data_IF_152200390831
#
_entry.id   IF_152200390831
#
_cell.length_a   1.000
_cell.length_b   1.000
_cell.length_c   1.000
_cell.angle_alpha   90.00
_cell.angle_beta   90.00
_cell.angle_gamma   90.00
#
_symmetry.space_group_name_H-M   'P 1'
#
loop_
_entity.id
_entity.type
_entity.pdbx_description
1 polymer ?
#
# COMPACT_ATOMS: atom_id res chain seq x y z
N UNK A 1 -3.26 -18.05 21.59
CA UNK A 1 -4.25 -17.62 21.30
C UNK A 1 -5.93 -17.38 21.54
N UNK A 2 -5.85 -17.81 23.35
CA UNK A 2 -6.38 -17.45 24.31
C UNK A 2 -6.72 -15.72 24.16
N UNK A 3 -5.69 -14.88 23.60
CA UNK A 3 -5.44 -13.50 24.47
C UNK A 3 -6.36 -12.74 23.13
N UNK A 4 -5.95 -13.24 21.87
CA UNK A 4 -6.51 -12.67 20.26
C UNK A 4 -8.20 -12.77 20.11
N UNK A 5 -8.39 -14.34 20.44
CA UNK A 5 -10.21 -13.91 21.04
C UNK A 5 -10.65 -13.28 22.15
N UNK A 6 -9.93 -12.75 23.44
CA UNK A 6 -10.34 -12.12 23.84
C UNK A 6 -10.40 -10.48 23.87
N UNK A 7 -9.38 -10.29 23.08
CA UNK A 7 -9.28 -8.67 22.44
C UNK A 7 -10.15 -8.71 21.54
N UNK A 8 -10.40 -9.60 20.39
CA UNK A 8 -11.79 -9.56 19.50
C UNK A 8 -13.12 -9.07 19.95
N UNK A 9 -13.64 -10.19 21.30
CA UNK A 9 -14.64 -10.21 21.83
C UNK A 9 -14.81 -8.23 22.03
N UNK A 10 -13.71 -8.02 23.01
CA UNK A 10 -13.88 -6.68 23.52
C UNK A 10 -13.92 -5.73 22.33
N UNK A 11 -13.08 -5.42 21.23
CA UNK A 11 -13.20 -4.94 19.94
C UNK A 11 -14.62 -4.62 19.34
N UNK A 12 -15.22 -5.84 19.32
CA UNK A 12 -16.60 -6.50 18.64
C UNK A 12 -17.73 -5.56 19.11
N UNK A 13 -17.85 -5.55 20.34
CA UNK A 13 -18.56 -4.68 21.44
C UNK A 13 -18.03 -3.00 21.35
N UNK A 14 -17.30 -2.44 20.38
CA UNK A 14 -17.22 -1.14 20.22
C UNK A 14 -18.27 -0.64 19.12
N UNK A 15 -18.29 0.88 19.19
CA UNK A 15 -19.32 1.48 17.93
C UNK A 15 -18.18 1.38 16.30
N UNK A 16 -18.83 1.32 15.67
CA UNK A 16 -18.14 1.52 14.39
C UNK A 16 -16.82 2.03 13.72
N UNK A 17 -17.23 3.39 14.60
CA UNK A 17 -16.00 4.29 14.24
C UNK A 17 -14.71 4.02 15.56
N UNK A 18 -15.43 3.79 16.50
CA UNK A 18 -14.13 3.50 17.63
C UNK A 18 -12.95 1.74 16.84
N UNK A 19 -13.73 1.21 16.49
CA UNK A 19 -13.18 0.16 15.27
C UNK A 19 -12.22 0.76 14.46
N UNK A 20 -12.64 1.39 13.37
CA UNK A 20 -12.06 1.66 12.37
C UNK A 20 -10.68 2.58 12.96
N UNK A 21 -11.00 3.22 14.29
CA UNK A 21 -9.81 3.92 14.71
C UNK A 21 -8.45 2.94 15.13
N UNK A 22 -9.10 2.02 15.54
CA UNK A 22 -8.96 1.06 16.25
C UNK A 22 -7.59 0.07 15.09
N UNK A 23 -8.00 -0.20 14.39
CA UNK A 23 -7.34 -1.03 13.06
C UNK A 23 -6.23 0.48 12.08
N UNK A 24 -6.89 0.92 11.95
CA UNK A 24 -5.78 2.30 11.72
C UNK A 24 -4.49 2.62 12.42
N UNK A 25 -4.63 2.57 13.62
CA UNK A 25 -3.59 2.54 14.38
C UNK A 25 -2.65 1.20 14.83
N UNK A 26 -3.83 0.18 14.50
CA UNK A 26 -3.07 -1.07 14.35
C UNK A 26 -2.24 -1.36 12.95
N UNK A 27 -2.65 -1.60 11.94
CA UNK A 27 -1.64 -1.05 10.90
C UNK A 27 -1.01 -0.21 10.88
N UNK A 28 -1.10 1.15 11.44
CA UNK A 28 0.06 2.25 11.60
C UNK A 28 0.77 1.04 11.97
N UNK A 29 1.24 0.71 13.13
CA UNK A 29 2.30 0.28 13.91
C UNK A 29 2.46 -1.14 13.50
N UNK A 30 1.48 -1.70 12.78
CA UNK A 30 2.42 -3.05 11.88
C UNK A 30 3.72 -2.13 10.63
N UNK A 31 3.06 -1.16 10.22
CA UNK A 31 3.97 -0.36 9.25
C UNK A 31 4.67 0.25 9.99
N UNK A 32 6.27 -0.39 9.77
CA UNK A 32 7.19 -0.10 10.57
C UNK A 32 8.27 0.62 8.99
N UNK A 33 8.40 2.26 8.88
CA UNK A 33 8.55 2.27 7.55
C UNK A 33 10.21 2.61 7.68
N UNK A 34 11.05 1.51 6.69
CA UNK A 34 12.26 1.48 7.03
C UNK A 34 12.77 2.69 5.71
N UNK A 35 13.39 3.84 6.34
CA UNK A 35 13.78 4.64 6.34
C UNK A 35 14.90 4.53 4.63
N UNK A 36 15.79 3.62 5.02
CA UNK A 36 16.68 3.08 4.20
C UNK A 36 15.99 2.32 2.86
N UNK A 37 14.90 1.33 2.85
CA UNK A 37 13.65 1.36 2.27
C UNK A 37 13.22 2.27 1.42
N UNK A 38 12.82 3.61 1.87
CA UNK A 38 12.27 4.39 1.27
C UNK A 38 13.25 5.23 0.42
N UNK A 39 14.36 5.43 1.00
CA UNK A 39 15.25 6.28 0.18
C UNK A 39 15.75 5.52 -1.03
N UNK A 40 15.89 4.46 -1.03
CA UNK A 40 16.37 3.31 -2.34
C UNK A 40 14.94 3.51 -3.38
N UNK A 41 13.40 3.32 -2.78
CA UNK A 41 12.24 4.14 -3.13
C UNK A 41 12.08 5.02 -4.22
N UNK A 42 12.47 6.18 -3.51
CA UNK A 42 12.25 7.69 -3.38
C UNK A 42 13.52 7.42 -5.00
N UNK A 43 14.67 6.84 -4.56
CA UNK A 43 16.25 7.43 -5.90
C UNK A 43 15.47 6.55 -7.25
N UNK A 44 15.22 5.22 -6.94
CA UNK A 44 14.14 4.55 -8.24
C UNK A 44 12.85 4.61 -8.46
N UNK A 45 12.19 5.58 -8.12
CA UNK A 45 11.26 6.65 -8.89
C UNK A 45 11.26 7.57 -9.56
N UNK A 46 12.81 8.36 -9.24
CA UNK A 46 13.09 9.82 -9.39
C UNK A 46 13.54 9.39 -10.87
N UNK A 47 14.64 8.10 -10.80
CA UNK A 47 15.22 7.44 -11.87
C UNK A 47 14.58 6.96 -12.74
N UNK A 48 13.93 6.28 -12.61
CA UNK A 48 12.66 5.97 -13.60
C UNK A 48 11.87 7.09 -14.32
N UNK A 49 11.40 8.21 -13.76
CA UNK A 49 10.76 8.80 -14.60
C UNK A 49 11.97 9.75 -15.57
N UNK A 50 13.11 10.15 -14.68
CA UNK A 50 14.49 10.96 -15.49
C UNK A 50 14.78 10.00 -16.27
N UNK A 51 14.71 8.57 -16.77
CA UNK A 51 15.01 7.81 -17.86
C UNK A 51 13.73 7.40 -18.96
N UNK A 52 12.68 7.74 -17.96
CA UNK A 52 11.34 8.21 -19.41
C UNK A 52 11.37 9.29 -20.08
N UNK A 53 11.62 10.41 -19.72
CA UNK A 53 11.62 11.97 -20.12
C UNK A 53 13.08 11.88 -21.27
N UNK A 54 13.98 10.93 -21.14
CA UNK A 54 15.12 11.21 -21.82
C UNK A 54 14.87 9.64 -23.02
N UNK A 55 13.65 8.99 -22.84
CA UNK A 55 13.69 7.68 -23.98
C UNK A 55 14.79 6.71 -23.32
N UNK A 56 14.95 6.59 -22.11
CA UNK A 56 16.23 5.71 -22.22
C UNK A 56 15.16 4.56 -21.37
N UNK A 57 14.28 4.25 -21.66
CA UNK A 57 13.68 2.81 -21.45
C UNK A 57 12.02 2.69 -22.15
N UNK A 58 11.81 1.48 -22.39
CA UNK A 58 10.73 1.00 -22.86
C UNK A 58 9.35 1.48 -22.14
N UNK A 59 8.43 1.90 -23.02
CA UNK A 59 7.23 2.02 -22.27
C UNK A 59 6.02 1.07 -22.92
N UNK A 60 4.91 0.54 -22.39
CA UNK A 60 3.78 0.19 -22.61
C UNK A 60 2.78 1.44 -22.43
N UNK A 61 1.45 1.16 -23.63
CA UNK A 61 0.93 1.95 -23.92
C UNK A 61 -0.23 1.57 -22.89
N UNK A 62 -1.33 2.87 -22.43
CA UNK A 62 -2.42 2.82 -21.13
C UNK A 62 -3.64 1.64 -22.41
N UNK A 63 -3.28 1.83 -23.74
CA UNK A 63 -4.43 0.81 -24.02
C UNK A 63 -4.01 -0.53 -24.29
N UNK A 64 -2.46 -1.09 -24.29
CA UNK A 64 -1.87 -2.24 -24.00
C UNK A 64 -2.32 -2.73 -22.36
N UNK A 65 -2.10 -1.82 -21.56
CA UNK A 65 -2.19 -2.24 -20.25
C UNK A 65 -3.64 -2.60 -19.93
N UNK A 66 -4.54 -1.76 -20.58
CA UNK A 66 -5.78 -1.85 -19.73
C UNK A 66 -7.15 -3.40 -21.20
N UNK A 67 -6.30 -3.62 -22.12
CA UNK A 67 -6.48 -4.28 -23.43
C UNK A 67 -7.57 -5.52 -22.24
N UNK A 68 -7.11 -6.31 -21.53
CA UNK A 68 -7.26 -7.27 -21.05
C UNK A 68 -9.18 -7.18 -20.06
N UNK A 69 -9.02 -5.64 -19.85
CA UNK A 69 -10.39 -5.66 -19.27
C UNK A 69 -11.51 -4.56 -19.56
N UNK A 70 -11.37 -4.68 -21.44
CA UNK A 70 -12.43 -4.01 -22.18
C UNK A 70 -13.21 -5.04 -22.43
N UNK A 71 -13.21 -6.17 -21.95
CA UNK A 71 -14.39 -7.08 -22.72
C UNK A 71 -15.16 -7.18 -21.28
N UNK A 72 -16.02 -6.55 -20.93
CA UNK A 72 -17.44 -6.73 -20.32
C UNK A 72 -18.51 -6.18 -21.02
#
# INVERSE_FOLDING_TARGET
MLAVEQAFAEISSMKPLDKLQLIEKILGSLNHPNKKIEDIWAKEAEGRVEAYEKGNISVVSEEDVFQKYRRS
#
